data_IF_347268531718
#
_entry.id   IF_347268531718
#
_cell.length_a   1.000
_cell.length_b   1.000
_cell.length_c   1.000
_cell.angle_alpha   90.00
_cell.angle_beta   90.00
_cell.angle_gamma   90.00
#
_symmetry.space_group_name_H-M   'P 1'
#
loop_
_entity.id
_entity.type
_entity.pdbx_description
1 polymer ?
#
# COMPACT_ATOMS: atom_id res chain seq x y z
N UNK A 1 3.35 -14.54 -0.52
CA UNK A 1 4.78 -13.92 0.16
C UNK A 1 5.91 -14.94 -0.05
N UNK A 2 5.54 -16.34 0.48
CA UNK A 2 6.03 -17.81 0.17
C UNK A 2 6.98 -17.59 -1.32
N UNK A 3 6.48 -17.38 -2.42
CA UNK A 3 6.43 -18.06 -3.81
C UNK A 3 7.46 -16.60 -4.07
N UNK A 4 7.25 -15.53 -3.69
CA UNK A 4 7.79 -14.46 -3.99
C UNK A 4 9.50 -14.35 -3.42
N UNK A 5 8.96 -14.95 -2.11
CA UNK A 5 10.74 -14.98 -1.45
C UNK A 5 11.14 -16.10 -2.32
N UNK A 6 11.10 -17.38 -2.57
CA UNK A 6 12.00 -18.37 -3.25
C UNK A 6 12.41 -17.95 -4.80
N UNK A 7 11.40 -17.18 -5.24
CA UNK A 7 11.83 -16.17 -6.80
C UNK A 7 12.75 -15.51 -6.45
N UNK A 8 12.57 -14.62 -5.29
CA UNK A 8 13.91 -13.58 -4.77
C UNK A 8 14.93 -14.64 -4.61
N UNK A 9 15.50 -15.98 -3.72
CA UNK A 9 16.55 -16.07 -3.50
C UNK A 9 16.78 -17.07 -4.61
N UNK A 10 15.61 -17.40 -5.70
CA UNK A 10 16.49 -18.08 -6.98
C UNK A 10 17.10 -16.69 -8.06
N UNK A 11 17.32 -15.57 -7.35
CA UNK A 11 17.46 -14.66 -8.59
C UNK A 11 16.83 -14.35 -9.44
N UNK A 12 15.61 -14.40 -9.72
CA UNK A 12 14.74 -14.09 -11.35
C UNK A 12 14.57 -12.71 -11.10
N UNK A 13 14.59 -11.78 -9.92
CA UNK A 13 14.68 -10.56 -10.22
C UNK A 13 16.21 -9.61 -10.17
N UNK A 14 17.07 -10.22 -10.45
CA UNK A 14 18.28 -10.08 -10.74
C UNK A 14 19.17 -10.18 -12.20
N UNK A 15 19.54 -8.87 -12.99
CA UNK A 15 20.21 -9.42 -14.14
C UNK A 15 21.39 -10.10 -14.32
N UNK A 16 22.31 -10.15 -12.73
CA UNK A 16 23.22 -10.59 -12.29
C UNK A 16 23.42 -11.76 -12.03
N UNK A 17 23.91 -12.89 -12.70
CA UNK A 17 23.92 -14.26 -11.65
C UNK A 17 24.86 -14.40 -10.94
N UNK A 18 25.75 -13.42 -10.19
CA UNK A 18 26.79 -13.25 -9.22
C UNK A 18 26.06 -13.00 -8.35
N UNK A 19 25.33 -11.87 -8.76
CA UNK A 19 23.97 -11.53 -7.66
C UNK A 19 22.65 -11.74 -7.49
N UNK A 20 22.54 -13.19 -7.43
CA UNK A 20 21.20 -13.50 -7.59
C UNK A 20 20.16 -12.79 -5.95
N UNK A 21 20.80 -12.57 -5.16
CA UNK A 21 19.96 -11.71 -4.30
C UNK A 21 19.54 -10.33 -4.37
N UNK A 22 19.25 -10.01 -5.30
CA UNK A 22 18.47 -8.42 -5.57
C UNK A 22 17.56 -8.67 -6.35
N UNK A 23 16.84 -7.39 -6.54
CA UNK A 23 15.98 -6.89 -7.18
C UNK A 23 16.08 -5.32 -8.18
N UNK A 24 17.13 -5.52 -9.35
CA UNK A 24 17.73 -4.50 -10.02
C UNK A 24 16.60 -3.92 -10.93
N UNK A 25 16.96 -3.00 -11.74
CA UNK A 25 15.91 -2.30 -12.94
C UNK A 25 15.96 -3.30 -14.12
N UNK A 26 16.91 -4.12 -14.59
CA UNK A 26 17.35 -4.62 -15.43
C UNK A 26 16.44 -5.82 -15.50
N UNK A 27 17.20 -6.39 -14.38
CA UNK A 27 15.96 -8.30 -13.89
C UNK A 27 14.41 -7.82 -13.86
N UNK A 28 14.24 -6.55 -13.35
CA UNK A 28 13.27 -6.25 -13.33
C UNK A 28 11.98 -6.08 -14.51
N UNK A 29 12.73 -5.49 -15.38
CA UNK A 29 12.74 -5.11 -16.90
C UNK A 29 12.17 -5.89 -17.93
N UNK A 30 13.21 -7.31 -17.76
CA UNK A 30 13.50 -8.22 -18.57
C UNK A 30 12.81 -9.51 -18.19
N UNK A 31 12.24 -9.38 -16.79
CA UNK A 31 11.05 -10.50 -16.48
C UNK A 31 10.06 -11.06 -17.28
N UNK A 32 9.94 -12.56 -17.40
CA UNK A 32 8.83 -12.71 -18.45
C UNK A 32 7.88 -13.34 -17.67
N UNK A 33 6.49 -13.58 -18.35
CA UNK A 33 5.47 -14.20 -18.08
C UNK A 33 5.28 -15.76 -17.29
N UNK A 34 6.77 -17.01 -18.17
CA UNK A 34 6.81 -17.26 -17.91
C UNK A 34 8.00 -17.86 -16.77
N UNK A 35 8.88 -16.67 -16.58
CA UNK A 35 9.80 -16.54 -14.92
C UNK A 35 8.53 -16.63 -14.00
N UNK A 36 7.70 -15.72 -13.95
CA UNK A 36 6.77 -15.45 -13.04
C UNK A 36 5.73 -16.39 -12.91
N UNK A 37 5.13 -17.43 -13.42
CA UNK A 37 4.37 -18.81 -13.49
C UNK A 37 4.91 -19.57 -13.25
N UNK A 38 6.15 -19.72 -13.40
CA UNK A 38 6.75 -20.80 -13.03
C UNK A 38 7.21 -20.90 -11.27
N UNK A 39 7.70 -19.30 -10.92
CA UNK A 39 7.94 -18.99 -9.33
C UNK A 39 6.99 -19.23 -9.02
N UNK A 40 5.51 -19.18 -9.34
CA UNK A 40 4.26 -18.89 -8.72
C UNK A 40 3.19 -20.45 -8.81
N UNK A 41 4.46 -21.01 -9.30
CA UNK A 41 3.49 -22.37 -9.52
C UNK A 41 2.26 -22.22 -10.28
N UNK A 42 1.95 -21.50 -10.96
CA UNK A 42 1.01 -21.05 -11.69
C UNK A 42 0.63 -22.30 -12.36
N UNK A 43 -1.07 -23.12 -12.00
CA UNK A 43 -1.37 -24.31 -12.84
C UNK A 43 -2.91 -23.78 -12.86
N UNK A 44 -3.69 -24.89 -13.41
CA UNK A 44 -4.99 -25.22 -13.16
C UNK A 44 -6.03 -25.14 -12.00
N UNK A 45 -4.86 -25.92 -11.38
CA UNK A 45 -4.63 -26.48 -9.57
C UNK A 45 -4.53 -25.29 -8.83
N UNK A 46 -3.75 -24.55 -9.57
CA UNK A 46 -3.07 -23.03 -8.66
C UNK A 46 -3.21 -21.96 -9.37
N UNK A 47 -4.29 -21.75 -9.68
CA UNK A 47 -4.59 -20.19 -10.54
C UNK A 47 -4.48 -19.23 -9.69
N UNK A 48 -3.31 -18.19 -10.30
CA UNK A 48 -3.18 -16.89 -9.97
C UNK A 48 -3.80 -15.67 -11.25
N UNK A 49 -4.89 -15.24 -10.83
CA UNK A 49 -5.59 -14.12 -11.55
C UNK A 49 -4.51 -12.92 -11.74
N UNK A 50 -4.65 -12.40 -12.71
CA UNK A 50 -4.02 -11.04 -13.44
C UNK A 50 -2.56 -11.22 -13.48
N UNK A 51 -1.78 -12.12 -13.48
CA UNK A 51 -0.32 -12.38 -13.66
C UNK A 51 0.32 -11.49 -14.65
N UNK A 52 -0.31 -11.58 -15.89
CA UNK A 52 0.40 -10.31 -16.60
C UNK A 52 0.14 -9.15 -16.15
N UNK A 53 -0.68 -8.85 -15.62
CA UNK A 53 -0.65 -6.98 -14.97
C UNK A 53 0.18 -7.20 -13.77
N UNK A 54 0.65 -8.29 -12.79
CA UNK A 54 1.60 -8.02 -12.22
C UNK A 54 3.05 -8.02 -12.88
N UNK A 55 3.36 -9.09 -13.39
CA UNK A 55 4.58 -8.85 -14.72
C UNK A 55 4.36 -7.59 -15.39
N UNK A 56 4.03 -6.70 -16.01
CA UNK A 56 3.46 -5.05 -16.38
C UNK A 56 4.06 -4.46 -15.17
N UNK A 57 3.40 -4.52 -13.89
CA UNK A 57 3.93 -3.75 -12.69
C UNK A 57 5.04 -3.75 -12.24
N UNK A 58 5.97 -5.54 -12.10
CA UNK A 58 7.46 -5.53 -11.89
C UNK A 58 8.21 -5.34 -13.01
N UNK A 59 7.68 -4.94 -14.09
CA UNK A 59 8.46 -4.46 -15.19
C UNK A 59 8.65 -2.68 -14.91
N UNK A 60 7.10 -2.10 -14.68
CA UNK A 60 7.30 -0.90 -14.36
C UNK A 60 8.20 -0.33 -12.70
N UNK A 61 8.01 -1.15 -12.08
CA UNK A 61 9.03 -0.94 -10.92
C UNK A 61 10.57 -0.76 -11.50
N UNK A 62 10.68 -1.61 -12.16
CA UNK A 62 12.09 -1.38 -13.22
C UNK A 62 12.41 -0.83 -13.48
N UNK A 63 11.57 -0.08 -14.53
CA UNK A 63 12.04 1.69 -15.40
C UNK A 63 11.80 2.78 -14.37
N UNK A 64 10.77 2.91 -12.74
CA UNK A 64 11.46 3.60 -12.07
C UNK A 64 12.06 3.79 -11.32
N UNK A 65 13.04 2.32 -10.72
CA UNK A 65 13.97 2.69 -10.64
C UNK A 65 15.14 2.73 -11.47
N UNK A 66 15.31 2.95 -12.58
CA UNK A 66 16.12 3.87 -13.32
C UNK A 66 15.66 5.34 -13.50
N UNK A 67 14.66 5.74 -13.20
CA UNK A 67 14.04 6.92 -13.53
C UNK A 67 14.49 7.91 -12.44
N UNK A 68 14.44 7.37 -11.28
CA UNK A 68 14.86 7.77 -9.78
C UNK A 68 16.48 7.54 -9.32
N UNK A 69 17.73 7.94 -9.50
CA UNK A 69 18.86 7.43 -9.58
C UNK A 69 19.32 7.83 -8.29
N UNK A 70 18.81 8.87 -7.76
CA UNK A 70 18.74 9.69 -6.64
C UNK A 70 18.86 9.03 -5.25
N UNK A 71 17.38 8.33 -5.86
CA UNK A 71 16.94 7.17 -4.77
C UNK A 71 17.25 5.43 -4.77
N UNK A 72 17.54 5.29 -6.29
CA UNK A 72 18.23 3.82 -6.12
C UNK A 72 19.58 3.76 -7.03
N UNK A 73 19.91 4.74 -7.07
CA UNK A 73 21.29 4.55 -7.21
C UNK A 73 21.94 4.69 -8.83
N UNK A 74 23.58 4.71 -9.39
CA UNK A 74 23.34 4.41 -10.46
C UNK A 74 25.09 3.68 -10.15
N UNK A 75 25.95 3.12 -11.76
CA UNK A 75 24.64 2.25 -12.68
C UNK A 75 24.10 1.34 -12.54
N UNK A 76 23.70 0.74 -11.65
CA UNK A 76 22.88 -0.75 -11.34
C UNK A 76 21.81 0.10 -10.22
N UNK A 77 20.96 0.66 -10.30
CA UNK A 77 19.86 0.76 -10.12
C UNK A 77 19.03 -0.17 -9.38
N UNK A 78 18.84 -0.65 -8.00
CA UNK A 78 18.37 -1.68 -7.33
C UNK A 78 17.01 -0.65 -6.15
N UNK A 79 15.83 -1.45 -6.04
CA UNK A 79 15.40 -1.60 -5.11
C UNK A 79 15.59 -1.73 -3.34
N UNK A 80 16.93 -1.83 -3.06
CA UNK A 80 17.21 -2.21 -1.94
C UNK A 80 18.12 -0.70 -1.81
N UNK A 81 18.50 -0.24 -2.87
CA UNK A 81 19.44 1.08 -3.07
C UNK A 81 18.53 2.19 -2.01
N UNK A 82 17.07 1.92 -1.93
CA UNK A 82 16.89 3.30 -1.26
C UNK A 82 16.52 3.10 0.28
N UNK A 83 17.24 2.35 1.07
CA UNK A 83 17.85 2.06 2.04
C UNK A 83 18.62 2.48 2.92
N UNK A 84 19.94 3.12 1.18
CA UNK A 84 21.25 3.84 1.00
C UNK A 84 20.75 5.45 1.30
N UNK A 85 20.01 5.74 0.54
CA UNK A 85 19.20 6.95 0.52
C UNK A 85 18.71 7.40 1.62
N UNK A 86 17.66 6.30 2.38
CA UNK A 86 17.10 6.67 3.40
C UNK A 86 18.19 7.09 4.35
N UNK A 87 19.57 6.22 4.55
CA UNK A 87 20.49 6.50 6.08
C UNK A 87 20.76 8.02 5.48
N UNK A 88 21.25 7.99 4.03
CA UNK A 88 21.80 9.56 4.25
C UNK A 88 20.02 10.62 4.37
N UNK A 89 19.17 10.53 4.83
CA UNK A 89 18.34 11.24 5.11
C UNK A 89 18.49 11.69 6.59
N UNK A 90 19.20 10.60 7.37
CA UNK A 90 19.40 10.57 8.97
C UNK A 90 19.25 11.88 9.34
N UNK A 91 18.85 12.09 10.52
CA UNK A 91 19.59 13.31 11.24
C UNK A 91 19.94 13.03 12.90
N UNK A 92 20.82 12.95 13.48
CA UNK A 92 21.42 12.25 15.00
C UNK A 92 20.91 10.89 14.71
N UNK A 93 21.08 10.05 14.16
CA UNK A 93 20.21 8.48 13.72
C UNK A 93 19.07 8.02 13.45
N UNK A 94 18.25 9.45 13.72
CA UNK A 94 16.56 9.43 13.87
C UNK A 94 15.90 9.56 11.97
N UNK A 95 15.40 8.89 11.72
CA UNK A 95 14.62 8.80 10.78
C UNK A 95 12.82 9.36 10.60
N UNK A 96 12.20 10.62 10.24
CA UNK A 96 10.87 10.68 10.14
C UNK A 96 10.38 9.25 9.34
N UNK A 97 9.39 9.27 10.04
CA UNK A 97 8.21 8.03 9.16
C UNK A 97 7.67 8.68 7.74
N UNK A 98 7.40 10.26 8.14
CA UNK A 98 7.25 10.63 7.03
C UNK A 98 7.91 10.96 6.12
N UNK A 99 9.15 10.83 6.15
CA UNK A 99 10.21 10.76 4.71
C UNK A 99 10.10 9.68 4.50
N UNK A 100 10.28 8.11 5.18
CA UNK A 100 9.93 7.01 4.38
C UNK A 100 8.98 7.04 3.21
N UNK A 101 7.68 7.52 3.41
CA UNK A 101 6.80 7.31 2.91
C UNK A 101 7.06 8.67 1.75
N UNK A 102 7.80 9.32 1.89
CA UNK A 102 8.09 10.79 0.58
C UNK A 102 9.08 10.00 -0.16
N UNK A 103 9.80 9.70 0.13
CA UNK A 103 10.68 8.27 -0.80
C UNK A 103 10.06 7.55 -1.33
N UNK A 104 9.42 6.80 -0.66
CA UNK A 104 8.19 5.56 -1.28
C UNK A 104 7.10 6.31 -2.42
N UNK A 105 6.73 7.38 -1.98
CA UNK A 105 5.95 8.08 -2.98
C UNK A 105 6.99 8.74 -4.69
N UNK A 106 8.12 9.40 -4.20
CA UNK A 106 8.25 9.76 -5.26
C UNK A 106 9.26 8.88 -6.07
N UNK A 107 9.88 7.98 -5.65
CA UNK A 107 10.29 6.75 -6.33
C UNK A 107 9.52 6.10 -6.76
N UNK A 108 8.50 5.74 -6.06
CA UNK A 108 7.60 4.51 -6.84
C UNK A 108 6.41 4.87 -7.45
N UNK A 109 6.23 5.78 -7.11
CA UNK A 109 4.63 6.82 -7.07
C UNK A 109 4.03 6.04 -8.89
N UNK A 110 5.30 6.29 -9.92
CA UNK A 110 4.61 6.17 -11.32
C UNK A 110 4.29 4.82 -12.03
N UNK A 111 4.72 3.76 -10.61
CA UNK A 111 4.39 2.31 -11.41
C UNK A 111 3.09 1.76 -12.07
N UNK A 112 1.89 2.90 -11.13
CA UNK A 112 0.65 2.56 -10.88
C UNK A 112 -0.09 3.05 -12.65
N UNK A 113 -0.86 2.35 -13.62
CA UNK A 113 -1.16 2.54 -14.34
C UNK A 113 -2.39 3.17 -14.71
N UNK A 114 -3.31 4.30 -15.49
CA UNK A 114 -4.63 4.60 -15.10
C UNK A 114 -5.31 5.56 -14.04
N UNK A 115 -4.18 6.09 -13.76
CA UNK A 115 -4.33 7.47 -12.72
C UNK A 115 -4.01 8.59 -12.99
N UNK A 116 -4.81 9.60 -12.21
CA UNK A 116 -4.86 11.05 -12.45
C UNK A 116 -3.63 11.70 -12.75
N UNK A 117 -3.39 12.44 -13.35
CA UNK A 117 -1.91 12.87 -13.25
C UNK A 117 -2.18 14.33 -13.52
N UNK A 118 -1.16 15.28 -12.78
CA UNK A 118 -1.56 16.85 -12.40
C UNK A 118 0.60 17.22 -13.39
N UNK A 119 0.51 18.10 -14.43
CA UNK A 119 1.75 18.29 -15.03
C UNK A 119 2.29 17.24 -15.71
N UNK A 120 2.04 15.92 -15.80
CA UNK A 120 2.52 14.46 -16.75
C UNK A 120 3.04 13.74 -14.95
N UNK A 121 3.05 13.50 -13.85
CA UNK A 121 3.33 13.56 -12.58
C UNK A 121 2.13 12.38 -12.28
N UNK A 122 2.40 11.49 -12.23
CA UNK A 122 1.34 10.15 -11.63
C UNK A 122 1.03 10.69 -10.29
N UNK A 123 0.14 10.63 -9.98
CA UNK A 123 -0.81 10.90 -8.09
C UNK A 123 -1.06 9.03 -7.74
N UNK A 124 -0.73 8.42 -8.70
CA UNK A 124 -1.42 6.91 -8.02
C UNK A 124 -2.52 7.44 -7.59
N UNK A 125 -3.16 6.76 -6.45
CA UNK A 125 -4.20 6.62 -5.18
C UNK A 125 -4.64 8.17 -5.07
N UNK A 126 -4.96 8.76 -5.77
CA UNK A 126 -5.95 10.54 -5.48
C UNK A 126 -6.55 10.08 -6.36
N UNK A 127 -8.12 10.63 -6.03
CA UNK A 127 -9.58 9.97 -6.31
C UNK A 127 -10.11 12.07 -6.62
N UNK A 128 -11.33 11.74 -7.13
CA UNK A 128 -12.19 13.10 -6.87
C UNK A 128 -13.50 12.78 -6.49
N UNK A 129 -13.60 13.83 -4.99
CA UNK A 129 -15.49 13.91 -4.58
C UNK A 129 -15.96 14.73 -4.29
N UNK A 130 -16.89 14.78 -5.38
CA UNK A 130 -18.05 15.99 -5.46
C UNK A 130 -18.37 16.82 -4.24
N UNK A 131 -18.47 16.35 -2.95
CA UNK A 131 -18.63 16.89 -1.87
C UNK A 131 -17.53 17.90 -1.14
N UNK A 132 -16.73 17.89 -1.74
CA UNK A 132 -14.99 18.53 -1.41
C UNK A 132 -15.45 20.08 -2.15
N UNK A 133 -14.71 21.11 -1.86
CA UNK A 133 -15.28 22.77 -2.31
C UNK A 133 -14.23 22.57 -3.62
N UNK A 134 -14.91 23.07 -4.74
CA UNK A 134 -14.37 23.14 -5.98
C UNK A 134 -13.77 24.65 -6.50
N UNK A 135 -13.12 25.23 -4.95
CA UNK A 135 -12.50 26.68 -4.76
C UNK A 135 -11.38 27.11 -5.81
N UNK A 136 -11.28 25.80 -6.11
CA UNK A 136 -9.18 25.90 -6.23
C UNK A 136 -9.05 24.78 -7.35
N UNK A 137 -8.05 25.19 -8.10
CA UNK A 137 -7.71 23.71 -8.58
C UNK A 137 -7.31 22.57 -8.11
N UNK A 138 -7.65 21.16 -8.44
CA UNK A 138 -7.01 19.88 -7.04
C UNK A 138 -7.94 19.90 -6.02
N UNK A 139 -8.49 21.01 -5.57
CA UNK A 139 -9.49 21.24 -4.47
C UNK A 139 -10.25 20.00 -4.04
N UNK A 140 -10.81 19.55 -4.84
CA UNK A 140 -11.60 17.50 -4.88
C UNK A 140 -10.65 16.54 -4.72
N UNK A 141 -9.80 16.52 -4.78
CA UNK A 141 -8.75 15.58 -5.08
C UNK A 141 -8.83 14.74 -3.25
N UNK A 142 -9.18 13.86 -3.27
CA UNK A 142 -8.27 13.00 -1.91
C UNK A 142 -7.38 11.97 -2.25
N UNK A 143 -6.46 12.39 -1.54
CA UNK A 143 -4.83 11.41 -1.21
C UNK A 143 -5.37 10.40 -0.55
N UNK A 144 -5.16 8.80 -0.96
CA UNK A 144 -4.63 7.95 -0.13
C UNK A 144 -3.51 7.39 -0.11
N UNK A 145 -2.97 7.14 -1.33
CA UNK A 145 -2.26 6.55 -1.63
C UNK A 145 -1.59 4.78 -0.36
N UNK A 146 -2.59 4.37 -0.39
CA UNK A 146 -2.69 3.01 0.56
C UNK A 146 -1.63 2.30 0.87
N UNK A 147 -1.53 2.21 -0.50
CA UNK A 147 -0.24 0.70 -1.27
C UNK A 147 1.14 1.15 -0.77
N UNK A 148 1.58 2.72 -1.02
CA UNK A 148 3.00 2.98 -0.87
C UNK A 148 2.52 3.17 0.86
N UNK A 149 1.43 4.00 1.23
CA UNK A 149 1.64 3.41 3.11
C UNK A 149 2.15 2.22 3.55
N UNK A 150 1.33 1.24 3.08
CA UNK A 150 1.33 -0.08 3.59
C UNK A 150 3.03 -0.30 3.52
N UNK A 151 3.33 -0.01 2.17
CA UNK A 151 4.70 -0.49 2.35
C UNK A 151 5.73 0.31 2.72
N UNK A 152 5.34 1.77 3.48
CA UNK A 152 6.26 2.31 4.21
C UNK A 152 6.08 1.60 5.75
N UNK A 153 5.25 1.30 5.96
CA UNK A 153 5.36 0.37 7.35
C UNK A 153 5.58 -0.93 7.67
N UNK A 154 5.72 -1.89 6.15
CA UNK A 154 6.87 -2.85 5.94
C UNK A 154 8.48 -2.53 5.87
N UNK A 155 8.32 -0.97 5.62
CA UNK A 155 9.73 -0.96 5.83
C UNK A 155 10.82 -0.30 7.26
N UNK A 156 9.64 -0.21 7.62
CA UNK A 156 10.17 0.59 9.38
C UNK A 156 11.13 -0.34 10.07
N UNK A 157 10.53 -1.43 10.12
CA UNK A 157 11.08 -2.31 11.37
C UNK A 157 12.60 -2.81 10.66
N UNK A 158 12.55 -3.20 9.25
CA UNK A 158 13.94 -3.37 8.70
C UNK A 158 14.71 -2.08 8.72
N UNK A 159 14.42 -1.09 8.94
CA UNK A 159 14.84 0.04 9.09
C UNK A 159 15.65 0.18 10.40
N UNK A 160 14.43 0.12 11.26
CA UNK A 160 15.09 -0.07 12.64
C UNK A 160 16.47 -1.14 13.02
N UNK A 161 16.43 -1.96 12.07
CA UNK A 161 16.90 -3.49 12.18
C UNK A 161 18.61 -3.26 11.56
N UNK A 162 18.68 -2.08 11.25
CA UNK A 162 20.07 -1.27 10.53
C UNK A 162 20.35 -0.12 11.82
N UNK A 163 19.82 -0.41 12.86
CA UNK A 163 20.03 0.79 13.56
C UNK A 163 19.45 2.28 13.63
N UNK A 164 18.46 2.03 12.82
CA UNK A 164 17.82 3.79 12.72
C UNK A 164 16.54 3.40 13.94
N UNK A 165 16.40 4.98 14.38
CA UNK A 165 15.55 5.86 14.72
C UNK A 165 14.48 6.05 14.50
N UNK A 166 13.58 5.64 13.97
CA UNK A 166 12.32 6.00 13.13
C UNK A 166 11.14 6.48 14.70
N UNK A 167 11.21 7.77 13.69
CA UNK A 167 10.04 8.84 14.81
C UNK A 167 8.82 9.08 13.82
N UNK A 168 7.87 10.13 14.57
CA UNK A 168 7.20 10.46 14.02
C UNK A 168 5.86 9.90 13.18
N UNK A 169 6.01 8.35 13.99
CA UNK A 169 4.68 7.29 13.42
C UNK A 169 3.61 7.73 13.17
N UNK A 170 3.19 8.85 14.14
CA UNK A 170 1.89 9.28 14.06
C UNK A 170 1.31 10.53 13.11
N UNK A 171 2.67 10.55 11.97
CA UNK A 171 2.42 11.42 10.94
C UNK A 171 1.95 10.47 10.02
N UNK A 172 2.10 9.16 9.49
CA UNK A 172 1.61 8.51 8.70
C UNK A 172 -0.56 8.19 9.99
N UNK A 173 -0.91 7.80 8.28
CA UNK A 173 -2.42 7.89 8.46
C UNK A 173 -2.86 6.05 8.64
N UNK A 174 -4.11 6.29 9.50
CA UNK A 174 -4.55 4.79 9.05
C UNK A 174 -4.66 3.74 7.30
N UNK A 175 -4.76 2.70 7.02
CA UNK A 175 -5.19 2.28 5.95
C UNK A 175 -6.86 2.11 5.24
N UNK A 176 -6.99 2.83 4.17
CA UNK A 176 -8.31 2.97 3.68
C UNK A 176 -8.67 1.69 3.17
N UNK A 177 -8.22 0.29 3.78
CA UNK A 177 -8.33 -0.88 3.48
C UNK A 177 -9.96 -1.46 3.47
N UNK A 178 -10.63 -1.89 2.62
CA UNK A 178 -12.08 -2.85 2.68
C UNK A 178 -12.64 -3.66 3.93
N UNK A 179 -11.22 -4.42 4.52
CA UNK A 179 -11.86 -4.52 6.35
C UNK A 179 -11.79 -3.63 7.07
N UNK A 180 -10.85 -2.83 6.92
CA UNK A 180 -10.97 -1.52 8.02
C UNK A 180 -11.71 -0.99 8.35
N UNK A 181 -12.37 -0.66 6.90
CA UNK A 181 -13.57 0.19 6.45
C UNK A 181 -14.95 -0.95 6.66
N UNK A 182 -14.66 -2.08 6.21
CA UNK A 182 -15.91 -2.74 6.42
C UNK A 182 -15.83 -3.40 7.88
N UNK A 183 -15.23 -3.39 8.85
CA UNK A 183 -15.18 -3.43 9.97
C UNK A 183 -16.55 -2.14 10.95
N UNK A 184 -16.05 -1.08 10.14
CA UNK A 184 -16.80 -0.08 10.61
C UNK A 184 -18.57 -0.06 10.20
N UNK A 185 -18.12 -0.87 9.20
CA UNK A 185 -19.84 -0.77 8.58
C UNK A 185 -20.66 -2.31 9.72
N UNK A 186 -19.75 -2.96 9.70
CA UNK A 186 -20.14 -4.27 10.12
C UNK A 186 -20.57 -4.23 11.37
N UNK A 187 -19.87 -3.30 12.19
CA UNK A 187 -20.07 -3.40 13.42
C UNK A 187 -21.12 -1.62 14.04
N UNK A 188 -21.61 -1.38 12.95
CA UNK A 188 -22.41 -0.27 13.11
C UNK A 188 -21.54 1.31 13.03
N UNK A 189 -20.44 1.08 13.67
CA UNK A 189 -19.88 2.59 13.25
C UNK A 189 -20.53 3.29 12.49
N UNK A 190 -20.24 2.91 11.03
CA UNK A 190 -21.26 3.70 9.87
C UNK A 190 -22.33 2.89 9.31
N UNK A 191 -23.44 3.55 9.05
CA UNK A 191 -24.65 3.19 8.86
C UNK A 191 -24.86 3.36 7.22
N UNK A 192 -25.38 2.74 6.12
CA UNK A 192 -25.42 3.12 5.06
C UNK A 192 -26.62 3.93 4.95
N UNK A 193 -26.68 4.84 4.59
CA UNK A 193 -28.10 5.74 3.90
C UNK A 193 -29.42 5.32 2.82
N UNK A 194 -28.33 4.94 2.19
CA UNK A 194 -29.15 4.22 1.13
C UNK A 194 -28.82 2.41 0.17
N UNK A 195 -29.61 1.22 1.27
CA UNK A 195 -29.16 0.46 1.23
C UNK A 195 -28.71 -0.38 -0.59
N UNK A 196 -28.80 0.49 -1.50
CA UNK A 196 -28.40 -0.26 -2.75
C UNK A 196 -26.82 0.12 -3.32
N UNK A 197 -26.28 0.72 -2.19
CA UNK A 197 -24.90 0.88 -2.11
C UNK A 197 -24.35 -0.96 -1.58
N UNK A 198 -24.87 -1.71 -0.77
CA UNK A 198 -24.74 -2.82 -0.49
C UNK A 198 -25.44 -3.83 -1.80
N UNK A 199 -25.60 -3.77 -2.40
CA UNK A 199 -26.32 -4.67 -3.83
C UNK A 199 -25.64 -4.73 -4.69
N UNK A 200 -24.44 -3.93 -5.15
CA UNK A 200 -23.91 -3.70 -6.29
C UNK A 200 -22.23 -3.63 -5.96
N UNK A 201 -21.55 -4.05 -6.96
CA UNK A 201 -19.92 -3.41 -7.17
C UNK A 201 -19.63 -2.01 -7.37
N UNK A 202 -18.20 -1.47 -6.31
CA UNK A 202 -18.39 0.05 -7.23
C UNK A 202 -16.82 -0.45 -7.34
N UNK A 203 -16.76 0.24 -8.12
CA UNK A 203 -15.24 0.80 -8.35
C UNK A 203 -14.09 1.89 -7.90
N UNK A 204 -13.57 1.65 -7.54
CA UNK A 204 -12.00 2.27 -6.73
C UNK A 204 -12.81 3.96 -6.74
N UNK A 205 -12.89 4.01 -8.29
CA UNK A 205 -12.96 5.56 -8.34
C UNK A 205 -14.37 6.29 -8.05
N UNK A 206 -15.15 5.28 -7.60
CA UNK A 206 -16.66 5.92 -7.39
C UNK A 206 -17.24 6.54 -5.89
N UNK A 207 -17.70 7.44 -5.98
CA UNK A 207 -18.04 8.31 -4.51
C UNK A 207 -17.90 7.41 -3.51
N UNK A 208 -19.25 6.54 -3.52
CA UNK A 208 -19.36 5.45 -2.45
C UNK A 208 -18.04 4.97 -2.25
N UNK A 209 -16.87 4.41 -2.71
CA UNK A 209 -15.63 3.83 -2.33
C UNK A 209 -14.80 4.99 -1.94
N UNK A 210 -14.90 5.97 -2.68
CA UNK A 210 -14.20 7.48 -1.84
C UNK A 210 -14.08 8.28 -0.98
N UNK A 211 -15.95 8.49 -0.11
CA UNK A 211 -16.10 8.97 0.79
C UNK A 211 -15.89 7.54 1.99
N UNK A 212 -16.45 6.31 1.60
CA UNK A 212 -16.03 5.12 2.44
C UNK A 212 -14.62 4.89 2.59
N UNK A 213 -13.73 5.33 1.84
CA UNK A 213 -11.80 5.01 2.36
C UNK A 213 -11.78 6.40 3.06
N UNK A 214 -12.11 7.54 2.75
CA UNK A 214 -12.12 8.66 3.67
C UNK A 214 -12.69 8.91 4.81
N UNK A 215 -13.74 8.42 5.34
CA UNK A 215 -14.14 8.09 6.39
C UNK A 215 -13.26 7.18 7.23
N UNK A 216 -12.85 5.84 6.90
CA UNK A 216 -12.12 4.97 7.02
C UNK A 216 -11.13 4.98 8.00
N UNK A 217 -10.37 6.39 7.08
CA UNK A 217 -8.87 7.14 7.90
C UNK A 217 -9.24 7.87 8.94
N UNK A 218 -10.13 8.53 9.02
CA UNK A 218 -10.63 9.16 9.54
C UNK A 218 -11.14 8.63 11.49
N UNK A 219 -11.89 7.44 11.19
CA UNK A 219 -12.17 6.55 12.10
C UNK A 219 -11.15 5.86 12.91
N UNK A 220 -10.66 5.40 12.06
CA UNK A 220 -9.09 4.55 12.34
C UNK A 220 -8.31 5.32 13.66
N UNK A 221 -8.19 6.31 13.34
CA UNK A 221 -7.42 8.03 14.03
C UNK A 221 -8.60 7.65 15.77
N UNK A 222 -10.02 8.45 15.26
CA UNK A 222 -10.71 7.76 16.62
C UNK A 222 -10.65 6.41 17.23
N UNK A 223 -10.59 5.17 16.68
CA UNK A 223 -10.89 3.81 17.24
C UNK A 223 -9.27 4.00 17.74
N UNK A 224 -8.68 4.25 17.53
CA UNK A 224 -6.89 4.08 17.82
C UNK A 224 -6.60 5.20 19.22
N UNK A 225 -7.38 6.61 19.30
CA UNK A 225 -7.30 7.15 20.37
C UNK A 225 -8.57 6.47 21.44
N UNK A 226 -9.69 5.82 21.16
CA UNK A 226 -10.80 4.85 22.15
C UNK A 226 -9.61 3.73 22.66
N UNK A 227 -9.00 3.34 21.59
CA UNK A 227 -8.35 1.89 22.34
C UNK A 227 -6.83 2.17 23.42
N UNK A 228 -6.33 3.15 23.08
CA UNK A 228 -5.37 3.88 23.83
C UNK A 228 -5.84 4.66 25.31
N UNK A 229 -7.09 4.76 24.99
CA UNK A 229 -7.69 5.24 26.27
C UNK A 229 -8.35 3.96 27.19
N UNK A 230 -8.82 3.19 26.81
CA UNK A 230 -8.98 1.84 27.33
C UNK A 230 -7.78 1.19 28.15
N UNK A 231 -6.61 1.15 27.61
CA UNK A 231 -5.67 0.25 27.82
C UNK A 231 -4.66 1.48 28.49
N UNK A 232 -4.80 2.85 28.80
CA UNK A 232 -4.13 3.60 29.38
C UNK A 232 -2.59 3.53 28.81
N UNK A 233 -2.79 3.43 27.67
CA UNK A 233 -1.55 3.80 26.87
C UNK A 233 -1.35 4.70 25.62
N UNK A 234 -0.39 5.44 25.34
CA UNK A 234 -0.37 6.63 24.99
C UNK A 234 0.28 6.54 22.93
N UNK A 235 0.37 7.61 22.10
CA UNK A 235 0.70 7.00 20.71
C UNK A 235 2.02 6.58 20.94
N UNK A 236 2.95 6.75 21.39
CA UNK A 236 4.49 6.05 21.59
C UNK A 236 4.11 4.30 21.48
N UNK A 237 3.51 4.43 22.90
CA UNK A 237 3.66 2.41 23.43
C UNK A 237 2.27 1.95 22.45
N UNK A 238 1.64 2.63 21.82
CA UNK A 238 1.00 2.05 20.93
C UNK A 238 0.26 2.77 19.58
N UNK A 239 1.47 3.33 18.99
CA UNK A 239 1.11 3.38 17.25
C UNK A 239 -0.08 3.13 16.66
N UNK A 240 -0.59 4.09 15.64
CA UNK A 240 -1.88 3.68 15.01
C UNK A 240 -1.73 2.39 14.21
N UNK A 241 -0.14 2.16 13.44
CA UNK A 241 0.45 0.91 12.93
C UNK A 241 0.16 -0.57 13.63
N UNK A 242 0.15 -0.38 15.22
CA UNK A 242 0.31 -1.50 15.94
C UNK A 242 -1.41 -2.08 16.12
N UNK A 243 -2.33 -0.55 15.96
CA UNK A 243 -3.70 -1.11 16.02
C UNK A 243 -4.56 -1.58 14.55
N UNK A 244 -3.80 -1.32 13.67
CA UNK A 244 -4.17 -2.01 12.06
C UNK A 244 -3.74 -3.38 12.25
N UNK A 245 -2.66 -3.73 11.85
CA UNK A 245 -2.89 -5.06 11.38
C UNK A 245 -2.94 -5.77 12.74
N UNK A 246 -3.08 -5.75 14.23
CA UNK A 246 -3.31 -6.56 14.58
C UNK A 246 -4.57 -6.46 16.00
N UNK A 247 -5.26 -5.31 15.60
CA UNK A 247 -6.40 -4.77 15.59
C UNK A 247 -7.53 -4.63 14.15
N UNK A 248 -7.75 -3.88 13.63
CA UNK A 248 -9.00 -3.40 12.98
C UNK A 248 -8.99 -4.12 11.50
N UNK A 249 -7.94 -4.65 10.94
CA UNK A 249 -7.64 -5.40 9.55
C UNK A 249 -8.06 -7.20 10.05
N UNK A 250 -7.26 -7.24 11.42
CA UNK A 250 -7.99 -8.75 11.52
C UNK A 250 -9.30 -8.70 11.99
N UNK A 251 -9.57 -7.77 12.81
CA UNK A 251 -11.12 -8.21 13.55
C UNK A 251 -11.49 -8.03 11.98
N UNK A 252 -12.02 -6.93 11.66
CA UNK A 252 -12.41 -6.72 10.42
C UNK A 252 -12.66 -7.57 9.58
N UNK A 253 -11.63 -9.09 9.29
CA UNK A 253 -11.73 -10.19 8.16
C UNK A 253 -12.73 -11.10 9.26
N UNK A 254 -12.03 -11.09 10.33
CA UNK A 254 -13.24 -12.07 11.24
C UNK A 254 -14.52 -11.84 11.61
N UNK A 255 -15.37 -10.66 11.86
CA UNK A 255 -16.44 -10.33 11.80
C UNK A 255 -16.72 -10.30 10.50
N UNK A 256 -16.63 -9.82 9.28
CA UNK A 256 -16.92 -10.18 7.81
C UNK A 256 -16.92 -11.77 7.49
N UNK A 257 -16.25 -12.87 7.82
CA UNK A 257 -16.42 -14.23 7.98
C UNK A 257 -17.55 -14.57 8.77
N UNK A 258 -17.94 -14.16 10.05
CA UNK A 258 -18.95 -13.94 10.97
C UNK A 258 -19.87 -14.05 10.71
N UNK A 259 -20.09 -12.45 9.75
CA UNK A 259 -21.79 -11.91 9.08
C UNK A 259 -21.83 -12.90 7.39
N UNK A 260 -21.05 -13.18 6.81
CA UNK A 260 -20.61 -13.79 4.92
C UNK A 260 -20.37 -14.61 5.33
N UNK A 261 -20.62 -15.60 4.42
CA UNK A 261 -19.84 -17.25 3.84
C UNK A 261 -18.87 -17.34 3.35
N UNK A 262 -18.46 -16.02 2.50
CA UNK A 262 -17.45 -15.84 1.75
C UNK A 262 -16.43 -14.85 2.33
N UNK A 263 -16.52 -14.22 3.62
CA UNK A 263 -16.35 -13.66 4.15
C UNK A 263 -15.53 -11.76 3.37
N UNK A 264 -16.63 -11.77 2.31
CA UNK A 264 -16.25 -10.39 1.75
C UNK A 264 -16.80 -9.02 2.76
N UNK A 265 -16.27 -8.29 2.21
CA UNK A 265 -16.48 -6.99 2.91
C UNK A 265 -17.92 -6.61 2.73
N UNK A 266 -18.81 -5.25 3.55
CA UNK A 266 -20.21 -5.24 3.17
C UNK A 266 -20.34 -4.71 2.33
N UNK A 267 -19.72 -3.28 1.87
CA UNK A 267 -19.40 -2.87 0.40
C UNK A 267 -18.33 -3.78 -0.53
N UNK A 268 -19.22 -3.84 -1.69
CA UNK A 268 -18.41 -4.94 -2.77
C UNK A 268 -17.35 -3.79 -3.85
N UNK A 269 -16.12 -4.36 -3.72
CA UNK A 269 -15.53 -3.38 -4.83
C UNK A 269 -15.08 -4.66 -5.96
N UNK A 270 -15.00 -3.73 -6.83
CA UNK A 270 -14.65 -4.02 -8.44
C UNK A 270 -13.06 -4.01 -8.49
N UNK A 271 -12.21 -4.93 -7.73
CA UNK A 271 -10.76 -4.75 -7.57
C UNK A 271 -9.83 -5.12 -8.72
N UNK A 272 -9.03 -4.58 -9.31
CA UNK A 272 -7.98 -5.13 -10.16
C UNK A 272 -6.67 -5.70 -9.31
N UNK A 273 -6.79 -5.50 -8.41
CA UNK A 273 -5.55 -5.60 -7.02
C UNK A 273 -4.65 -4.04 -7.23
N UNK A 274 -5.11 -2.91 -7.72
CA UNK A 274 -3.85 -2.11 -7.70
C UNK A 274 -4.15 -0.82 -7.08
N UNK A 275 -5.23 -1.12 -5.90
CA UNK A 275 -5.88 0.14 -5.29
C UNK A 275 -5.73 -0.81 -3.22
N UNK A 276 -6.64 -1.85 -3.55
CA UNK A 276 -6.87 -2.83 -2.19
C UNK A 276 -6.07 -4.26 -2.36
#
# INVERSE_FOLDING_TARGET
AIASFHAFCQGIFSSDPNQPLQADAIGLQTLTEDALRNAFQVSTENPLVGVQGRLKLLQRLGEALQQHPTVFGSPSPRSGSLINYLLGQTRHGQLEASTVLSAVLFGLGGIWSGRLTIAGDNLGDVWVHSALPNDRPYSQLVPFHKLSQWLTYSLLEPLQTVGLDIIGLDRLTGLPEYRNGGLCVDLGLLQIKDPIVLQQAHLPSSEVIVEWRALTVILLDRIAETIRQQLNLNATDLPLVKILQGGTWTAGRRIAAERRPNGSAPIQIESDGTVF
#
